data_IF_629537032869
#
_entry.id   IF_629537032869
#
_cell.length_a   1.000
_cell.length_b   1.000
_cell.length_c   1.000
_cell.angle_alpha   90.00
_cell.angle_beta   90.00
_cell.angle_gamma   90.00
#
_symmetry.space_group_name_H-M   'P 1'
#
loop_
_entity.id
_entity.type
_entity.pdbx_description
1 polymer ?
#
# COMPACT_ATOMS: atom_id res chain seq x y z
N UNK A 1 14.42 9.52 34.05
CA UNK A 1 14.50 8.87 32.51
C UNK A 1 13.28 9.16 31.78
N UNK A 2 12.96 10.08 30.85
CA UNK A 2 12.27 9.97 29.82
C UNK A 2 11.90 8.48 29.63
N UNK A 3 10.63 8.12 29.46
CA UNK A 3 10.21 7.10 28.67
C UNK A 3 10.04 6.89 27.61
N UNK A 4 11.60 6.64 26.74
CA UNK A 4 11.32 5.97 25.28
C UNK A 4 10.00 5.56 24.80
N UNK A 5 9.03 5.97 23.65
CA UNK A 5 8.27 5.37 23.18
C UNK A 5 9.24 4.03 22.20
N UNK A 6 8.51 3.03 22.63
CA UNK A 6 8.99 1.88 21.63
C UNK A 6 7.99 1.32 21.28
N UNK A 7 8.29 0.57 19.77
CA UNK A 7 7.01 0.04 18.96
C UNK A 7 7.40 -1.18 18.84
N UNK A 8 6.82 -2.32 19.13
CA UNK A 8 7.16 -3.94 18.16
C UNK A 8 6.68 -4.04 17.05
N UNK A 9 7.45 -4.40 15.97
CA UNK A 9 7.01 -4.55 14.48
C UNK A 9 7.36 -6.07 14.15
N UNK A 10 6.47 -6.78 13.35
CA UNK A 10 6.40 -8.13 13.31
C UNK A 10 6.96 -7.92 11.85
N UNK A 11 8.31 -8.39 11.33
CA UNK A 11 9.15 -8.23 9.92
C UNK A 11 8.55 -9.35 9.17
N UNK A 12 7.66 -9.29 7.83
CA UNK A 12 7.91 -10.69 6.83
C UNK A 12 8.56 -9.97 6.12
N UNK A 13 9.97 -10.83 6.16
CA UNK A 13 10.22 -10.67 4.79
C UNK A 13 9.38 -11.36 3.26
N UNK A 14 9.07 -12.37 3.60
CA UNK A 14 8.13 -13.07 2.20
C UNK A 14 9.61 -13.43 1.52
N UNK A 15 8.96 -13.54 0.32
CA UNK A 15 9.81 -14.42 -0.88
C UNK A 15 10.32 -13.15 -1.37
N UNK A 16 10.98 -13.79 -2.79
CA UNK A 16 11.95 -13.05 -3.89
C UNK A 16 12.71 -11.85 -3.62
N UNK A 17 12.17 -10.39 -3.81
CA UNK A 17 12.48 -9.32 -3.01
C UNK A 17 12.53 -8.86 -2.14
N UNK A 18 11.78 -9.25 -1.51
CA UNK A 18 11.17 -9.38 -0.12
C UNK A 18 12.24 -8.33 0.78
N UNK A 19 13.19 -9.81 0.78
CA UNK A 19 14.18 -10.04 1.91
C UNK A 19 14.65 -9.05 1.74
N UNK A 20 15.19 -7.84 0.43
CA UNK A 20 16.02 -7.38 0.40
C UNK A 20 15.48 -5.78 0.61
N UNK A 21 14.37 -5.61 -0.08
CA UNK A 21 13.50 -4.52 0.25
C UNK A 21 13.12 -3.84 1.56
N UNK A 22 13.04 -5.11 2.46
CA UNK A 22 12.10 -4.80 3.68
C UNK A 22 13.66 -4.37 4.91
N UNK A 23 14.66 -5.44 4.26
CA UNK A 23 15.94 -4.53 5.37
C UNK A 23 16.16 -3.28 4.96
N UNK A 24 16.11 -2.50 3.92
CA UNK A 24 15.96 -1.15 3.52
C UNK A 24 15.08 -0.25 4.43
N UNK A 25 14.28 -1.27 4.32
CA UNK A 25 13.09 0.06 4.92
C UNK A 25 13.24 -0.34 7.25
N UNK A 26 13.74 -1.49 7.14
CA UNK A 26 14.43 -1.79 8.68
C UNK A 26 15.56 -0.61 8.95
N UNK A 27 16.38 -0.53 8.05
CA UNK A 27 17.50 0.21 8.00
C UNK A 27 17.07 1.73 8.43
N UNK A 28 16.37 2.20 7.58
CA UNK A 28 15.68 3.50 7.20
C UNK A 28 14.99 4.33 8.61
N UNK A 29 13.99 2.94 9.11
CA UNK A 29 12.94 2.91 10.33
C UNK A 29 14.15 3.28 11.68
N UNK A 30 15.21 2.61 11.68
CA UNK A 30 16.02 2.61 13.06
C UNK A 30 16.74 4.13 12.76
N UNK A 31 17.21 4.63 11.71
CA UNK A 31 17.54 5.89 11.28
C UNK A 31 16.54 7.08 12.42
N UNK A 32 15.66 6.60 11.55
CA UNK A 32 14.59 7.99 11.45
C UNK A 32 13.87 7.93 13.15
N UNK A 33 14.15 6.46 13.80
CA UNK A 33 13.49 6.30 15.28
C UNK A 33 14.89 6.80 16.13
N UNK A 34 15.95 6.43 15.50
CA UNK A 34 17.11 7.63 16.37
C UNK A 34 16.79 8.87 16.38
N UNK A 35 16.78 9.52 15.18
CA UNK A 35 16.71 11.06 15.09
C UNK A 35 15.53 11.57 15.54
N UNK A 36 14.16 11.09 15.92
CA UNK A 36 13.09 11.29 16.59
C UNK A 36 13.10 11.20 17.93
N UNK A 37 13.66 10.22 18.94
CA UNK A 37 13.60 9.76 19.77
C UNK A 37 12.42 8.68 20.68
N UNK A 38 12.24 7.87 19.75
CA UNK A 38 11.61 6.30 19.73
C UNK A 38 12.22 5.42 19.43
N UNK A 39 11.71 4.65 19.50
CA UNK A 39 12.93 2.92 19.34
C UNK A 39 11.36 1.90 18.80
N UNK A 40 12.51 1.36 17.70
CA UNK A 40 11.62 0.11 16.84
C UNK A 40 12.57 -1.07 17.20
N UNK A 41 11.39 -2.30 17.56
CA UNK A 41 12.29 -3.36 17.52
C UNK A 41 10.74 -4.50 16.27
N UNK A 42 12.17 -4.38 15.66
CA UNK A 42 11.50 -5.46 14.60
C UNK A 42 12.15 -7.36 14.98
N UNK A 43 11.02 -8.09 14.46
CA UNK A 43 11.05 -9.61 14.85
C UNK A 43 10.53 -10.20 13.81
N UNK A 44 12.36 -10.97 12.98
CA UNK A 44 11.69 -11.92 11.72
C UNK A 44 10.74 -13.08 11.61
N UNK A 45 9.75 -12.62 11.19
CA UNK A 45 8.73 -14.19 11.21
C UNK A 45 8.42 -14.95 9.80
N UNK A 46 8.44 -16.33 9.32
CA UNK A 46 7.91 -16.43 8.16
C UNK A 46 6.74 -16.62 7.46
N UNK A 47 6.75 -16.13 6.42
CA UNK A 47 5.54 -16.01 5.52
C UNK A 47 5.58 -16.11 3.95
N UNK A 48 4.45 -16.27 3.32
CA UNK A 48 4.64 -16.92 1.82
C UNK A 48 4.91 -18.26 1.43
N UNK A 49 5.42 -18.35 0.45
CA UNK A 49 6.54 -19.39 0.05
C UNK A 49 7.65 -19.86 0.79
N UNK A 50 8.65 -18.63 1.22
CA UNK A 50 9.46 -19.63 2.17
C UNK A 50 8.80 -20.24 4.02
N UNK A 51 7.81 -19.54 4.36
CA UNK A 51 7.08 -20.11 5.22
C UNK A 51 6.48 -21.92 4.63
N UNK A 52 5.94 -21.69 3.67
CA UNK A 52 5.41 -23.47 3.25
C UNK A 52 6.39 -23.99 3.13
N UNK A 53 7.53 -23.75 2.66
CA UNK A 53 8.51 -25.08 2.28
C UNK A 53 9.32 -25.44 3.37
N UNK A 54 9.21 -24.40 4.90
CA UNK A 54 9.60 -24.52 6.50
C UNK A 54 8.62 -25.75 7.26
N UNK A 55 7.78 -24.97 6.70
CA UNK A 55 6.46 -25.62 7.69
C UNK A 55 5.24 -26.17 7.33
N UNK A 56 5.27 -26.01 5.73
CA UNK A 56 4.14 -26.48 5.18
C UNK A 56 2.72 -25.62 5.18
N UNK A 57 2.96 -24.71 6.05
CA UNK A 57 1.54 -23.54 5.95
C UNK A 57 2.85 -22.09 5.18
N UNK A 58 1.66 -21.22 4.75
CA UNK A 58 2.49 -19.71 3.95
C UNK A 58 1.82 -19.00 4.98
N UNK A 59 1.48 -19.29 6.18
CA UNK A 59 0.98 -18.46 7.46
C UNK A 59 1.17 -19.06 8.67
N UNK A 60 2.26 -19.54 9.51
CA UNK A 60 2.35 -20.33 10.52
C UNK A 60 1.90 -19.55 11.86
N UNK A 61 1.21 -20.59 12.46
CA UNK A 61 1.00 -20.18 13.99
C UNK A 61 1.36 -19.09 14.67
N UNK A 62 2.71 -19.34 14.89
CA UNK A 62 3.66 -18.28 15.74
C UNK A 62 3.72 -16.98 15.10
N UNK A 63 3.86 -16.90 13.51
CA UNK A 63 3.81 -15.90 12.76
C UNK A 63 2.52 -15.17 13.12
N UNK A 64 1.27 -15.83 13.55
CA UNK A 64 -0.19 -15.15 13.32
C UNK A 64 0.27 -14.10 14.53
N UNK A 65 0.69 -15.18 15.65
CA UNK A 65 0.45 -15.10 16.84
C UNK A 65 1.30 -13.58 17.19
N UNK A 66 2.69 -13.29 16.77
CA UNK A 66 3.53 -12.19 16.34
C UNK A 66 2.32 -11.34 15.98
N UNK A 67 2.22 -11.19 14.71
CA UNK A 67 1.69 -10.10 13.90
C UNK A 67 0.35 -9.48 14.88
N UNK A 68 -0.22 -10.27 15.58
CA UNK A 68 -1.33 -9.95 16.35
C UNK A 68 -1.02 -9.18 17.54
N UNK A 69 0.15 -9.40 18.28
CA UNK A 69 1.12 -8.71 19.43
C UNK A 69 1.83 -7.84 19.03
N UNK A 70 2.06 -7.38 17.90
CA UNK A 70 2.82 -6.27 17.71
C UNK A 70 2.38 -4.88 17.58
N UNK A 71 2.57 -3.97 17.32
CA UNK A 71 2.13 -2.44 17.02
C UNK A 71 1.99 -2.46 15.61
N UNK A 72 2.15 -3.22 14.43
CA UNK A 72 2.55 -3.02 13.00
C UNK A 72 3.17 -4.13 12.66
N UNK A 73 2.67 -4.31 11.17
CA UNK A 73 3.26 -5.96 10.62
C UNK A 73 4.19 -5.11 9.09
N UNK A 74 5.10 -5.16 8.72
CA UNK A 74 5.83 -4.88 7.93
C UNK A 74 6.34 -6.12 6.89
N UNK A 75 5.57 -6.40 5.79
CA UNK A 75 5.42 -7.40 4.63
C UNK A 75 6.42 -6.96 3.56
N UNK A 76 7.48 -7.85 3.06
CA UNK A 76 7.88 -7.85 2.01
C UNK A 76 7.07 -8.14 0.55
N UNK A 77 7.37 -9.26 0.15
CA UNK A 77 6.36 -9.55 -0.63
C UNK A 77 5.89 -11.57 -0.40
N UNK A 78 5.28 -11.61 -1.24
CA UNK A 78 4.80 -12.90 -1.22
C UNK A 78 4.53 -13.77 -2.38
N UNK A 79 5.07 -14.56 -3.11
CA UNK A 79 4.60 -15.95 -4.00
C UNK A 79 6.09 -15.91 -5.08
N UNK A 80 5.32 -16.56 -6.03
CA UNK A 80 6.99 -17.21 -6.94
C UNK A 80 6.42 -18.08 -7.54
N UNK A 81 6.95 -18.58 -9.08
CA UNK A 81 6.77 -19.44 -9.98
C UNK A 81 7.10 -20.82 -9.09
N UNK A 82 8.14 -21.14 -8.35
CA UNK A 82 8.41 -22.14 -7.58
C UNK A 82 6.80 -22.89 -6.77
N UNK A 83 5.81 -22.43 -6.74
CA UNK A 83 4.08 -22.23 -5.95
C UNK A 83 3.23 -22.73 -6.84
N UNK A 84 3.73 -22.08 -8.31
CA UNK A 84 2.51 -22.04 -9.42
C UNK A 84 1.93 -23.36 -9.03
N UNK A 85 2.00 -24.63 -9.15
CA UNK A 85 1.03 -25.53 -8.76
C UNK A 85 0.52 -25.97 -7.90
N UNK A 86 0.98 -25.63 -6.65
CA UNK A 86 0.18 -25.10 -5.45
C UNK A 86 -0.86 -24.60 -5.66
N UNK A 87 -2.08 -25.38 -4.95
CA UNK A 87 -3.30 -25.81 -4.81
C UNK A 87 -4.10 -25.01 -3.45
N UNK A 88 -5.76 -24.20 -3.88
CA UNK A 88 -6.02 -24.34 -2.43
C UNK A 88 -5.45 -22.80 -1.37
N UNK A 89 -5.26 -23.75 0.01
CA UNK A 89 -4.66 -23.06 1.01
C UNK A 89 -2.91 -23.07 1.34
N UNK A 90 -2.60 -23.82 0.23
CA UNK A 90 -1.20 -24.26 0.08
C UNK A 90 -0.60 -22.91 -1.13
N UNK A 91 -1.04 -22.19 -1.41
CA UNK A 91 -0.66 -20.79 -2.31
C UNK A 91 -0.22 -19.45 -1.43
N UNK A 92 1.08 -19.18 -1.85
CA UNK A 92 1.65 -18.72 -0.66
C UNK A 92 0.85 -16.83 -0.36
N UNK A 93 -0.30 -17.00 -1.61
CA UNK A 93 -1.01 -15.68 -1.65
C UNK A 93 -2.02 -16.03 -0.90
N UNK A 94 -2.61 -16.98 -0.21
CA UNK A 94 -3.95 -17.70 0.46
C UNK A 94 -2.81 -17.01 2.38
N UNK A 95 -1.62 -16.89 2.24
CA UNK A 95 -1.33 -17.01 3.42
C UNK A 95 -1.53 -15.16 3.81
N UNK A 96 -1.12 -14.25 3.02
CA UNK A 96 -1.78 -13.13 3.03
C UNK A 96 -3.30 -12.58 2.73
N UNK A 97 -4.20 -13.64 2.41
CA UNK A 97 -5.35 -13.53 2.68
C UNK A 97 -5.75 -13.90 4.61
N UNK A 98 -5.06 -14.77 4.62
CA UNK A 98 -5.57 -15.41 5.93
C UNK A 98 -4.80 -14.29 6.71
N UNK A 99 -3.48 -13.42 6.98
CA UNK A 99 -3.02 -12.52 7.34
C UNK A 99 -3.88 -11.49 7.71
N UNK A 100 -4.43 -10.66 6.09
CA UNK A 100 -5.12 -9.81 6.39
C UNK A 100 -6.21 -9.93 7.18
N UNK A 101 -7.10 -10.98 7.62
CA UNK A 101 -8.52 -11.64 7.84
C UNK A 101 -7.86 -11.85 9.46
N UNK A 102 -6.61 -12.17 9.93
CA UNK A 102 -6.32 -12.53 11.15
C UNK A 102 -6.37 -11.16 12.34
N UNK A 103 -5.52 -10.03 11.08
CA UNK A 103 -5.52 -8.61 11.71
C UNK A 103 -6.91 -7.73 11.51
N UNK A 104 -7.74 -7.99 11.07
CA UNK A 104 -8.97 -7.63 10.76
C UNK A 104 -9.14 -6.46 9.79
N UNK A 105 -8.12 -6.44 8.78
CA UNK A 105 -7.80 -5.10 7.97
C UNK A 105 -9.17 -5.33 7.00
N UNK A 106 -9.64 -4.07 6.46
CA UNK A 106 -10.85 -3.91 5.67
C UNK A 106 -10.70 -2.80 4.93
N UNK A 107 -9.44 -2.26 4.97
CA UNK A 107 -9.03 -0.75 4.17
C UNK A 107 -7.81 -0.62 3.34
N UNK A 108 -7.53 -0.93 2.24
CA UNK A 108 -6.58 -0.84 1.44
C UNK A 108 -6.26 0.75 1.27
N UNK A 109 -5.39 1.37 1.37
CA UNK A 109 -4.73 2.79 1.38
C UNK A 109 -3.33 2.04 0.27
N UNK A 110 -3.64 2.87 -1.02
CA UNK A 110 -2.48 2.87 -2.24
C UNK A 110 -2.57 3.93 -2.55
N UNK A 111 -1.54 5.46 -1.95
CA UNK A 111 -0.92 5.85 -2.66
C UNK A 111 -0.11 6.14 -3.64
N UNK A 112 -0.51 7.01 -4.84
CA UNK A 112 -0.23 7.09 -6.21
C UNK A 112 0.71 8.57 -6.58
N UNK A 113 1.74 8.24 -5.39
CA UNK A 113 2.63 10.15 -6.23
C UNK A 113 3.37 9.75 -7.35
N UNK A 114 3.48 11.33 -7.95
CA UNK A 114 4.33 11.22 -9.23
C UNK A 114 5.77 11.84 -8.54
N UNK A 115 6.92 11.97 -8.08
CA UNK A 115 8.04 13.27 -7.83
C UNK A 115 8.38 13.66 -9.03
N UNK A 116 8.43 14.93 -8.67
CA UNK A 116 8.69 15.95 -10.05
C UNK A 116 10.16 15.18 -10.72
N UNK A 117 11.17 14.91 -9.65
CA UNK A 117 12.20 14.12 -10.45
C UNK A 117 12.04 13.05 -11.29
N UNK A 118 11.09 12.58 -11.18
CA UNK A 118 10.50 11.01 -11.88
C UNK A 118 9.37 11.31 -13.07
N UNK A 119 8.70 12.82 -13.43
CA UNK A 119 7.84 13.26 -14.68
C UNK A 119 8.27 12.45 -15.43
N UNK A 120 9.62 12.47 -15.85
CA UNK A 120 10.43 11.97 -17.08
C UNK A 120 10.09 10.60 -17.49
N UNK A 121 9.92 9.77 -16.33
CA UNK A 121 9.91 8.26 -16.36
C UNK A 121 8.46 8.04 -16.90
N UNK A 122 7.31 8.76 -16.38
CA UNK A 122 6.26 8.47 -16.75
C UNK A 122 6.12 7.76 -18.04
N UNK A 123 5.21 6.70 -18.50
CA UNK A 123 4.66 7.00 -19.79
C UNK A 123 3.66 7.96 -20.51
N UNK A 124 3.31 8.78 -19.73
CA UNK A 124 2.23 10.12 -19.80
C UNK A 124 3.65 11.36 -19.81
N UNK A 125 2.94 12.11 -21.09
CA UNK A 125 3.72 13.21 -21.12
C UNK A 125 4.16 14.35 -19.43
N UNK A 126 5.15 14.57 -19.41
CA UNK A 126 5.61 15.09 -17.82
C UNK A 126 4.36 16.02 -17.36
N UNK A 127 4.08 17.26 -18.21
CA UNK A 127 3.10 18.21 -17.77
C UNK A 127 1.91 17.29 -17.46
N UNK A 128 1.48 15.93 -17.77
CA UNK A 128 -0.05 15.13 -17.40
C UNK A 128 -0.24 14.81 -16.11
N UNK A 129 1.49 14.37 -15.47
CA UNK A 129 2.20 14.15 -14.09
C UNK A 129 2.42 14.59 -13.15
N UNK A 130 2.92 15.63 -13.80
CA UNK A 130 3.29 16.68 -12.28
C UNK A 130 2.45 17.25 -11.58
N UNK A 131 2.79 16.77 -10.28
CA UNK A 131 2.29 17.28 -8.82
C UNK A 131 0.89 16.70 -9.02
N UNK A 132 0.38 14.79 -9.46
CA UNK A 132 -0.20 13.90 -9.28
C UNK A 132 0.11 13.13 -7.96
N UNK A 133 -0.80 13.56 -6.51
CA UNK A 133 -1.27 12.90 -5.34
C UNK A 133 -2.55 12.22 -5.34
N UNK A 134 -2.36 10.90 -5.59
CA UNK A 134 -4.01 10.22 -5.38
C UNK A 134 -4.00 9.22 -5.08
N UNK A 135 -4.90 9.44 -3.52
CA UNK A 135 -5.39 8.42 -2.82
C UNK A 135 -6.20 7.52 -2.78
N UNK A 136 -5.98 6.20 -3.48
CA UNK A 136 -7.07 5.01 -3.49
C UNK A 136 -7.20 4.20 -2.28
N UNK A 137 -8.73 4.40 -2.23
CA UNK A 137 -9.34 3.29 -0.45
C UNK A 137 -9.81 2.53 -1.41
N UNK A 138 -9.37 1.22 -1.04
CA UNK A 138 -9.91 0.09 -1.60
C UNK A 138 -10.40 -0.76 -0.66
N UNK A 139 -11.92 -1.17 -0.12
CA UNK A 139 -12.48 -1.71 0.43
C UNK A 139 -11.69 -3.60 0.37
N UNK A 140 -11.28 -4.22 1.23
CA UNK A 140 -10.96 -5.75 1.12
C UNK A 140 -11.20 -6.62 1.20
N UNK A 141 -12.49 -6.66 2.37
CA UNK A 141 -13.13 -8.08 3.17
C UNK A 141 -14.41 -8.39 2.30
N UNK A 142 -14.80 -7.24 1.06
CA UNK A 142 -16.47 -7.73 0.53
C UNK A 142 -16.33 -8.25 -0.84
N UNK A 143 -17.39 -7.62 -1.44
CA UNK A 143 -17.17 -7.79 -3.21
C UNK A 143 -17.25 -9.31 -3.45
N UNK A 144 -16.50 -9.21 -4.98
CA UNK A 144 -17.08 -10.78 -5.34
C UNK A 144 -15.43 -11.78 -5.17
N UNK A 145 -14.40 -11.49 -4.70
CA UNK A 145 -13.51 -11.93 -3.90
C UNK A 145 -13.79 -13.19 -2.68
N UNK A 146 -15.14 -12.33 -2.08
CA UNK A 146 -15.46 -13.09 -0.90
C UNK A 146 -16.88 -13.83 -0.73
N UNK A 147 -17.43 -12.88 -2.11
CA UNK A 147 -18.98 -13.30 -2.44
C UNK A 147 -19.32 -14.50 -2.48
N UNK A 148 -20.77 -15.53 -1.51
CA UNK A 148 -21.20 -16.53 -1.88
C UNK A 148 -22.47 -16.63 -2.87
N UNK A 149 -22.91 -17.86 -3.49
CA UNK A 149 -21.94 -19.04 -3.77
C UNK A 149 -20.58 -18.60 -5.20
N UNK A 150 -19.72 -19.10 -4.57
CA UNK A 150 -18.82 -18.71 -5.82
C UNK A 150 -18.27 -20.66 -6.06
N UNK A 151 -17.70 -20.65 -7.13
CA UNK A 151 -16.98 -22.00 -7.62
C UNK A 151 -17.45 -22.79 -9.35
N UNK A 152 -17.07 -23.39 -9.73
CA UNK A 152 -17.32 -24.63 -10.81
C UNK A 152 -19.28 -24.88 -10.93
N UNK A 153 -20.10 -25.09 -11.50
CA UNK A 153 -20.94 -25.45 -11.80
C UNK A 153 -21.08 -26.72 -13.06
N UNK A 154 -21.81 -27.57 -13.11
CA UNK A 154 -21.92 -28.64 -14.45
C UNK A 154 -21.52 -28.14 -15.84
N UNK A 155 -22.33 -26.34 -16.20
CA UNK A 155 -22.40 -25.91 -17.90
C UNK A 155 -21.08 -24.75 -17.38
N UNK A 156 -20.67 -24.29 -16.21
CA UNK A 156 -19.67 -23.08 -15.86
C UNK A 156 -19.15 -22.90 -14.55
N UNK A 157 -19.56 -21.34 -14.80
CA UNK A 157 -19.11 -21.07 -13.01
C UNK A 157 -19.95 -20.01 -12.68
N UNK A 158 -19.65 -20.02 -11.25
CA UNK A 158 -20.10 -18.60 -10.79
C UNK A 158 -19.22 -17.75 -9.91
N UNK A 159 -19.24 -16.39 -9.65
CA UNK A 159 -18.66 -15.55 -8.72
C UNK A 159 -19.58 -14.63 -8.48
N UNK A 160 -19.86 -14.65 -6.99
CA UNK A 160 -20.63 -13.56 -6.71
C UNK A 160 -20.04 -12.04 -6.01
N UNK A 161 -20.64 -11.25 -6.16
CA UNK A 161 -20.36 -9.88 -5.60
C UNK A 161 -21.77 -9.49 -4.74
N UNK A 162 -21.27 -9.06 -3.02
CA UNK A 162 -22.06 -8.87 -2.41
C UNK A 162 -21.61 -7.86 -1.65
N UNK A 163 -21.99 -6.91 -0.83
CA UNK A 163 -21.47 -5.87 0.02
C UNK A 163 -22.80 -5.49 1.06
N UNK A 164 -22.15 -5.58 2.28
CA UNK A 164 -23.54 -5.16 2.98
C UNK A 164 -23.38 -3.81 3.33
N UNK A 165 -24.41 -2.79 4.04
CA UNK A 165 -24.19 -1.50 4.55
C UNK A 165 -23.03 -1.06 5.39
N UNK A 166 -23.16 -1.69 6.36
CA UNK A 166 -21.68 -1.96 6.90
C UNK A 166 -20.54 -1.74 6.47
N UNK A 167 -20.31 -2.67 5.64
CA UNK A 167 -18.87 -2.41 4.42
C UNK A 167 -18.84 -1.72 4.07
N UNK A 168 -19.35 -0.68 3.67
CA UNK A 168 -19.67 -0.05 2.92
C UNK A 168 -19.67 1.55 3.86
N UNK A 169 -20.20 1.40 4.87
CA UNK A 169 -20.09 2.79 5.23
C UNK A 169 -19.23 2.41 6.35
N UNK A 170 -18.32 2.07 6.77
CA UNK A 170 -16.89 1.44 7.25
C UNK A 170 -16.17 2.31 6.55
N UNK A 171 -15.74 1.71 5.26
CA UNK A 171 -14.56 1.86 4.23
C UNK A 171 -15.21 3.46 3.60
N UNK A 172 -15.90 4.05 3.89
CA UNK A 172 -16.80 5.25 3.12
C UNK A 172 -15.94 6.51 4.61
N UNK A 173 -16.22 6.16 5.62
CA UNK A 173 -15.54 6.63 7.05
C UNK A 173 -14.79 7.01 6.56
N UNK A 174 -13.20 5.77 6.10
CA UNK A 174 -12.11 5.95 6.22
C UNK A 174 -11.62 6.85 5.27
N UNK A 175 -12.48 6.91 3.66
CA UNK A 175 -12.21 7.74 3.01
C UNK A 175 -12.39 9.24 3.15
N UNK A 176 -13.72 9.21 3.61
CA UNK A 176 -13.87 10.75 3.90
C UNK A 176 -12.84 11.47 5.14
N UNK A 177 -12.35 10.88 6.16
CA UNK A 177 -11.28 11.07 7.18
C UNK A 177 -10.53 11.57 6.63
N UNK A 178 -9.35 10.71 5.29
CA UNK A 178 -8.36 10.69 4.65
C UNK A 178 -8.51 12.15 3.98
N UNK A 179 -9.70 12.16 3.13
CA UNK A 179 -10.26 13.63 2.41
C UNK A 179 -9.84 14.92 3.36
N UNK A 180 -10.56 14.69 4.36
CA UNK A 180 -10.62 15.90 5.49
C UNK A 180 -8.75 16.55 5.79
N UNK A 181 -7.67 15.62 5.72
CA UNK A 181 -6.55 15.91 5.62
C UNK A 181 -5.60 16.21 4.47
N UNK A 182 -6.21 16.25 3.13
CA UNK A 182 -5.80 16.43 2.44
C UNK A 182 -6.71 17.91 1.33
N UNK A 183 -7.09 17.54 0.22
CA UNK A 183 -7.78 18.64 -0.44
C UNK A 183 -9.46 18.64 -0.40
N UNK A 184 -9.65 17.65 0.79
CA UNK A 184 -11.14 17.55 0.65
C UNK A 184 -12.20 16.70 -0.33
N UNK A 185 -11.78 16.32 -1.49
CA UNK A 185 -12.58 15.31 -2.63
C UNK A 185 -12.30 14.09 -2.59
N UNK A 186 -14.18 13.61 -2.51
CA UNK A 186 -13.59 12.12 -2.46
C UNK A 186 -14.57 11.94 -3.91
N UNK A 187 -13.65 11.30 -4.83
CA UNK A 187 -14.75 10.26 -5.93
C UNK A 187 -14.43 8.76 -5.53
N UNK A 188 -16.20 8.60 -5.67
CA UNK A 188 -16.78 7.67 -5.09
C UNK A 188 -16.83 6.40 -6.93
N UNK A 189 -16.35 5.41 -7.04
CA UNK A 189 -16.31 4.73 -8.19
C UNK A 189 -16.82 3.32 -8.30
N UNK A 190 -17.96 3.24 -8.85
CA UNK A 190 -18.81 2.39 -9.13
C UNK A 190 -19.49 1.54 -10.41
N UNK A 191 -20.37 0.80 -10.33
CA UNK A 191 -20.71 0.65 -11.76
C UNK A 191 -22.37 0.36 -11.60
N UNK A 192 -23.24 1.54 -11.13
CA UNK A 192 -24.30 1.35 -10.66
C UNK A 192 -25.14 1.33 -11.76
N UNK A 193 -25.16 1.82 -13.08
CA UNK A 193 -25.96 1.94 -14.15
C UNK A 193 -26.07 0.51 -14.81
N UNK A 194 -25.50 -0.45 -14.11
CA UNK A 194 -25.77 -1.80 -14.03
C UNK A 194 -26.07 -3.03 -12.71
N UNK A 195 -25.24 -2.90 -11.97
CA UNK A 195 -25.03 -3.34 -10.76
C UNK A 195 -25.74 -3.13 -9.41
N UNK A 196 -26.73 -3.69 -9.20
CA UNK A 196 -27.70 -3.46 -7.58
C UNK A 196 -26.60 -3.36 -6.62
N UNK A 197 -25.42 -3.79 -6.43
CA UNK A 197 -24.62 -3.99 -5.03
C UNK A 197 -24.28 -2.60 -5.39
N UNK A 198 -23.41 -1.91 -6.32
CA UNK A 198 -22.86 -0.67 -6.35
C UNK A 198 -24.02 0.56 -6.73
N UNK A 199 -25.17 0.24 -7.17
CA UNK A 199 -26.57 1.13 -6.54
C UNK A 199 -26.34 1.52 -4.82
N UNK A 200 -26.79 0.10 -4.18
CA UNK A 200 -26.16 0.20 -2.90
C UNK A 200 -24.95 1.39 -2.26
N UNK A 201 -24.18 0.63 -3.01
CA UNK A 201 -22.60 1.58 -2.89
C UNK A 201 -22.90 2.97 -2.85
N UNK A 202 -23.34 3.33 -3.98
CA UNK A 202 -23.36 4.58 -3.72
C UNK A 202 -24.55 5.53 -3.02
N UNK A 203 -25.80 4.98 -2.48
CA UNK A 203 -26.86 5.43 -1.57
C UNK A 203 -25.79 5.44 -0.54
N UNK A 204 -25.08 4.33 0.27
CA UNK A 204 -24.87 5.21 1.52
C UNK A 204 -23.13 5.59 1.69
N UNK A 205 -22.82 5.51 1.02
CA UNK A 205 -21.55 6.66 0.30
C UNK A 205 -21.99 7.65 0.76
N UNK A 206 -23.17 8.31 -0.31
CA UNK A 206 -23.53 9.65 -0.09
C UNK A 206 -24.64 9.91 0.83
N UNK A 207 -25.04 8.91 1.55
CA UNK A 207 -25.83 9.26 3.21
C UNK A 207 -24.53 9.64 4.41
N UNK A 208 -23.02 8.59 4.01
CA UNK A 208 -22.23 8.94 4.87
C UNK A 208 -21.69 9.95 4.76
N UNK A 209 -21.77 10.73 3.43
CA UNK A 209 -20.90 12.05 2.99
C UNK A 209 -21.80 12.82 3.63
N UNK A 210 -23.14 12.97 3.62
CA UNK A 210 -24.32 13.96 3.68
C UNK A 210 -24.51 14.39 5.26
N UNK A 211 -24.36 13.11 5.81
CA UNK A 211 -24.39 12.79 7.70
C UNK A 211 -23.35 13.35 8.24
N UNK A 212 -22.24 12.86 8.16
CA UNK A 212 -20.94 12.97 9.04
C UNK A 212 -19.76 14.14 8.46
N UNK A 213 -20.11 14.19 6.85
CA UNK A 213 -19.20 14.78 6.00
C UNK A 213 -19.57 16.15 5.35
N UNK A 214 -20.46 16.77 5.46
CA UNK A 214 -21.30 17.85 4.79
C UNK A 214 -20.20 18.69 3.67
N UNK A 215 -18.80 18.94 4.81
CA UNK A 215 -18.07 20.34 3.65
C UNK A 215 -17.20 19.31 2.99
N UNK A 216 -17.35 18.06 2.80
CA UNK A 216 -16.44 17.57 1.90
C UNK A 216 -16.76 17.36 0.31
N UNK A 217 -16.31 17.41 -0.78
CA UNK A 217 -16.70 17.09 -2.02
C UNK A 217 -16.60 15.76 -2.55
N UNK A 218 -17.84 15.13 -2.59
CA UNK A 218 -18.50 13.61 -2.78
C UNK A 218 -18.64 13.96 -4.70
N UNK A 219 -18.16 13.08 -5.54
CA UNK A 219 -18.60 12.77 -6.84
C UNK A 219 -18.53 11.59 -7.31
N UNK A 220 -19.40 10.99 -7.74
CA UNK A 220 -19.74 9.85 -8.15
C UNK A 220 -18.98 9.44 -9.92
N UNK A 221 -18.24 8.22 -9.86
CA UNK A 221 -18.11 7.69 -11.43
C UNK A 221 -18.14 6.94 -11.77
N UNK A 222 -18.64 6.12 -12.93
CA UNK A 222 -18.73 5.00 -13.71
C UNK A 222 -16.76 4.10 -13.49
N UNK A 223 -16.98 2.87 -13.28
CA UNK A 223 -15.61 2.60 -13.58
C UNK A 223 -14.70 2.76 -14.61
N UNK A 224 -15.88 2.45 -15.71
CA UNK A 224 -15.09 2.16 -16.77
C UNK A 224 -14.59 4.25 -17.45
N UNK A 225 -15.49 5.16 -17.20
CA UNK A 225 -14.84 6.39 -16.89
C UNK A 225 -14.08 6.33 -16.02
N UNK A 226 -13.49 6.28 -14.95
CA UNK A 226 -12.56 6.68 -13.99
C UNK A 226 -11.55 6.19 -14.51
N UNK A 227 -11.41 4.72 -14.97
CA UNK A 227 -10.13 4.28 -15.44
C UNK A 227 -9.66 5.16 -16.78
N UNK A 228 -10.47 5.52 -17.88
CA UNK A 228 -9.99 6.47 -18.66
C UNK A 228 -9.26 8.06 -18.70
N UNK A 229 -10.35 8.46 -16.89
CA UNK A 229 -10.24 9.64 -16.66
C UNK A 229 -8.67 9.66 -15.56
N UNK A 230 -8.01 8.54 -15.09
CA UNK A 230 -7.20 8.42 -14.39
C UNK A 230 -5.95 8.61 -15.32
N UNK A 231 -6.11 7.55 -16.69
CA UNK A 231 -5.14 8.03 -17.75
C UNK A 231 -5.58 9.62 -18.57
N UNK A 232 -6.05 10.16 -18.68
CA UNK A 232 -6.64 11.18 -19.16
C UNK A 232 -6.54 12.55 -18.77
N UNK A 233 -6.91 12.40 -17.40
CA UNK A 233 -6.73 13.94 -16.49
C UNK A 233 -6.26 13.65 -14.64
N UNK A 234 -5.06 12.39 -14.58
CA UNK A 234 -5.18 12.70 -13.27
C UNK A 234 -5.30 12.74 -11.91
N UNK A 235 -4.68 14.55 -12.10
CA UNK A 235 -5.09 16.00 -11.34
C UNK A 235 -6.09 16.18 -11.24
N UNK A 236 -7.19 15.60 -11.30
CA UNK A 236 -9.03 15.78 -11.12
C UNK A 236 -8.85 15.05 -9.73
N UNK A 237 -7.94 14.00 -9.17
CA UNK A 237 -8.08 12.58 -8.44
C UNK A 237 -7.07 13.19 -7.06
N UNK A 238 -8.19 13.01 -5.76
CA UNK A 238 -7.47 13.50 -4.63
C UNK A 238 -7.60 12.66 -3.71
N UNK A 239 -8.79 11.75 -3.38
CA UNK A 239 -9.06 10.62 -2.70
C UNK A 239 -10.03 9.55 -3.70
N UNK A 240 -9.82 8.69 -4.04
CA UNK A 240 -10.36 7.57 -4.54
C UNK A 240 -11.08 6.54 -3.83
N UNK A 241 -12.16 6.57 -3.83
CA UNK A 241 -13.17 5.45 -2.82
C UNK A 241 -13.49 4.24 -3.82
N UNK A 242 -13.52 2.85 -3.52
CA UNK A 242 -14.12 1.92 -4.27
C UNK A 242 -14.07 0.44 -3.83
N UNK A 243 -14.76 -0.19 -4.29
CA UNK A 243 -14.92 -2.07 -3.75
C UNK A 243 -13.51 -2.61 -4.38
N UNK A 244 -13.54 -3.81 -3.89
CA UNK A 244 -12.08 -4.33 -4.12
C UNK A 244 -11.85 -4.79 -5.36
N UNK A 245 -12.53 -5.17 -6.47
CA UNK A 245 -12.09 -5.79 -7.74
C UNK A 245 -12.01 -4.42 -8.31
N UNK A 246 -12.37 -3.28 -8.26
CA UNK A 246 -12.11 -2.44 -8.61
C UNK A 246 -11.38 -1.54 -8.54
N UNK A 247 -10.91 -1.23 -7.32
CA UNK A 247 -10.11 -0.70 -6.76
C UNK A 247 -8.52 -1.36 -6.93
N UNK A 248 -8.33 -2.94 -7.05
CA UNK A 248 -7.18 -3.67 -7.35
C UNK A 248 -7.21 -2.67 -8.63
N UNK A 249 -7.78 -2.93 -9.81
CA UNK A 249 -7.43 -2.60 -11.10
C UNK A 249 -7.54 -1.61 -11.62
N UNK A 250 -8.00 -0.41 -10.69
CA UNK A 250 -7.73 1.27 -10.86
C UNK A 250 -6.37 1.63 -10.21
N UNK A 251 -6.03 0.73 -9.11
CA UNK A 251 -4.82 1.53 -8.76
C UNK A 251 -3.69 0.47 -8.70
N UNK A 252 -3.52 -0.42 -9.73
CA UNK A 252 -2.68 -0.74 -10.56
C UNK A 252 -2.53 -0.04 -12.10
N UNK A 253 -3.97 0.71 -12.82
CA UNK A 253 -3.64 1.35 -13.51
C UNK A 253 -3.14 2.51 -13.17
N UNK A 254 -2.89 2.92 -11.99
CA UNK A 254 -2.93 4.18 -11.61
C UNK A 254 -0.94 3.75 -11.67
N UNK A 255 -0.80 2.76 -10.83
CA UNK A 255 0.61 2.63 -10.53
C UNK A 255 1.36 2.70 -11.52
N UNK A 256 1.00 2.39 -13.55
CA UNK A 256 1.80 2.85 -14.28
C UNK A 256 2.26 4.45 -14.37
N UNK A 257 1.02 5.74 -13.47
CA UNK A 257 1.41 6.64 -13.79
C UNK A 257 2.92 7.13 -13.32
N UNK A 258 3.56 6.75 -12.24
CA UNK A 258 4.87 7.08 -11.43
C UNK A 258 6.29 6.38 -12.82
N UNK A 259 5.95 5.30 -13.32
CA UNK A 259 6.98 4.96 -14.41
C UNK A 259 7.49 3.63 -13.71
N UNK A 260 7.07 2.91 -12.30
CA UNK A 260 7.53 1.92 -12.00
C UNK A 260 6.81 1.55 -11.41
N UNK A 261 6.45 0.62 -10.66
CA UNK A 261 5.95 -0.29 -10.16
C UNK A 261 6.09 -0.27 -7.80
N UNK A 262 7.33 -0.08 -8.64
CA UNK A 262 8.55 -0.37 -7.11
C UNK A 262 8.28 1.18 -6.43
N UNK A 263 8.01 1.88 -7.07
CA UNK A 263 7.51 3.31 -6.21
C UNK A 263 6.20 2.97 -5.12
N UNK A 264 5.07 2.08 -5.27
CA UNK A 264 4.39 2.33 -4.88
C UNK A 264 3.99 1.54 -3.64
N UNK A 265 3.50 2.17 -2.34
CA UNK A 265 3.52 1.92 -1.12
C UNK A 265 1.97 1.58 -0.86
N UNK A 266 1.45 0.36 -0.32
CA UNK A 266 0.67 0.30 0.62
C UNK A 266 0.31 0.17 2.30
N UNK A 267 -0.94 0.45 2.60
CA UNK A 267 -1.06 0.28 3.96
C UNK A 267 -2.47 -0.78 4.04
N UNK A 268 -2.53 -1.87 4.67
CA UNK A 268 -3.85 -2.25 4.82
C UNK A 268 -4.67 -1.68 6.46
N UNK A 269 -5.30 -1.11 6.77
CA UNK A 269 -5.80 -0.43 8.14
C UNK A 269 -7.53 -0.70 8.50
N UNK A 270 -7.53 -0.66 9.76
CA UNK A 270 -9.28 -0.90 10.63
C UNK A 270 -9.07 -1.80 11.17
N UNK A 271 -8.28 -2.66 11.29
CA UNK A 271 -8.23 -3.93 12.37
C UNK A 271 -7.63 -3.02 13.79
N UNK A 272 -6.85 -4.14 14.46
CA UNK A 272 -6.50 -4.07 15.55
C UNK A 272 -4.66 -3.81 15.61
N UNK A 273 -4.35 -4.06 14.30
CA UNK A 273 -2.97 -3.99 13.68
C UNK A 273 -3.12 -3.89 12.67
N UNK A 274 -1.99 -3.04 11.50
CA UNK A 274 -2.40 -2.29 10.99
C UNK A 274 -1.36 -3.08 9.94
N UNK A 275 -1.41 -3.79 8.35
CA UNK A 275 -0.45 -4.31 7.99
C UNK A 275 0.39 -3.10 6.66
N UNK A 276 1.47 -3.15 6.41
CA UNK A 276 2.25 -2.30 5.61
C UNK A 276 3.17 -3.03 4.61
N UNK A 277 2.95 -2.77 3.64
CA UNK A 277 3.45 -3.68 2.24
C UNK A 277 4.03 -3.07 0.96
N UNK A 278 4.83 -3.22 0.09
CA UNK A 278 4.64 -2.71 -1.06
C UNK A 278 3.54 -2.83 -1.46
N UNK A 279 3.13 -2.48 -3.45
CA UNK A 279 2.16 -3.07 -4.06
C UNK A 279 2.60 -4.13 -4.97
N UNK A 280 4.31 -4.12 -5.48
CA UNK A 280 4.82 -4.58 -6.15
C UNK A 280 5.23 -6.15 -5.80
N UNK A 281 5.23 -6.94 -6.76
CA UNK A 281 5.23 -8.59 -6.23
C UNK A 281 6.85 -8.87 -5.65
N UNK A 282 7.02 -10.37 -5.54
CA UNK A 282 8.39 -10.63 -5.48
C UNK A 282 9.69 -10.46 -6.52
N UNK A 283 9.10 -10.79 -7.26
CA UNK A 283 10.17 -10.18 -9.03
C UNK A 283 11.60 -11.42 -8.92
N UNK A 284 10.72 -12.72 -8.99
CA UNK A 284 11.66 -13.88 -8.68
C UNK A 284 13.26 -13.84 -9.13
N UNK A 285 12.99 -13.18 -10.51
CA UNK A 285 13.73 -13.27 -11.75
C UNK A 285 15.19 -11.89 -11.52
N UNK A 286 14.81 -10.90 -10.32
CA UNK A 286 15.87 -10.15 -9.84
C UNK A 286 16.28 -10.28 -8.30
N UNK A 287 15.70 -11.77 -7.69
CA UNK A 287 15.47 -11.91 -6.70
C UNK A 287 17.11 -12.09 -5.97
N UNK A 288 17.87 -11.47 -4.72
CA UNK A 288 19.26 -11.57 -4.68
C UNK A 288 20.13 -10.73 -4.95
N UNK A 289 20.09 -10.24 -6.26
CA UNK A 289 21.06 -9.41 -7.24
C UNK A 289 21.20 -8.32 -6.57
N UNK A 290 20.76 -7.51 -5.65
CA UNK A 290 20.68 -5.91 -4.67
C UNK A 290 20.20 -5.25 -6.03
N UNK A 291 19.16 -5.33 -6.59
CA UNK A 291 18.41 -4.74 -7.93
C UNK A 291 17.07 -4.00 -7.84
N UNK A 292 16.61 -3.93 -6.99
CA UNK A 292 15.08 -4.33 -6.35
C UNK A 292 15.07 -2.76 -5.97
N UNK A 293 13.70 -2.26 -6.54
CA UNK A 293 13.42 -0.30 -5.87
C UNK A 293 13.01 -1.10 -4.46
N UNK A 294 13.64 -0.33 -3.86
CA UNK A 294 12.94 -0.36 -2.56
C UNK A 294 12.03 0.98 -1.90
N UNK A 295 11.75 1.71 -2.84
CA UNK A 295 10.97 3.29 -2.71
C UNK A 295 10.04 2.79 -2.12
N UNK A 296 8.83 1.41 -2.78
CA UNK A 296 7.31 1.35 -2.36
C UNK A 296 7.88 0.88 -0.64
N UNK A 297 8.77 -0.53 -0.44
CA UNK A 297 8.48 -0.73 0.84
C UNK A 297 9.12 0.79 2.19
N UNK A 298 10.14 1.72 1.30
CA UNK A 298 10.69 2.63 2.38
C UNK A 298 9.15 3.58 2.42
N UNK A 299 8.64 3.71 1.77
CA UNK A 299 7.30 4.56 1.65
C UNK A 299 6.17 3.81 2.89
N UNK A 300 6.05 2.62 2.54
CA UNK A 300 5.51 1.82 2.98
C UNK A 300 6.02 1.82 4.59
N UNK A 301 6.22 1.82 5.00
CA UNK A 301 7.17 2.33 6.18
C UNK A 301 7.02 3.63 6.91
N UNK A 302 6.76 4.80 6.14
CA UNK A 302 6.15 5.89 6.05
C UNK A 302 4.79 6.07 6.96
N UNK A 303 4.36 5.51 5.62
CA UNK A 303 2.74 4.90 6.21
C UNK A 303 2.59 4.28 7.76
N UNK A 304 3.44 3.76 8.07
CA UNK A 304 3.12 2.56 9.30
C UNK A 304 3.73 3.80 10.33
N UNK A 305 4.89 4.79 10.33
CA UNK A 305 4.81 5.65 10.98
C UNK A 305 3.91 6.45 11.07
N UNK A 306 3.12 7.32 10.20
CA UNK A 306 1.84 8.09 10.19
C UNK A 306 0.60 6.94 11.03
N UNK A 307 0.62 5.88 11.04
CA UNK A 307 -0.36 5.18 12.03
C UNK A 307 0.06 5.09 12.99
N UNK A 308 1.22 4.82 13.47
CA UNK A 308 1.78 4.79 15.03
C UNK A 308 1.32 6.26 15.17
N UNK A 309 1.68 7.49 14.89
CA UNK A 309 1.46 8.79 15.21
C UNK A 309 2.41 9.66 14.75
N UNK A 310 3.51 9.22 14.47
CA UNK A 310 4.89 9.78 14.37
C UNK A 310 5.34 10.32 12.78
N UNK A 311 4.49 11.00 12.65
CA UNK A 311 4.02 11.92 11.28
C UNK A 311 5.57 12.80 11.36
N UNK A 312 6.18 13.46 11.74
CA UNK A 312 7.65 14.03 11.93
C UNK A 312 8.20 13.28 11.49
N UNK A 313 8.38 12.19 11.90
CA UNK A 313 9.54 10.92 11.25
C UNK A 313 9.02 10.15 9.52
N UNK A 314 7.69 9.72 9.66
CA UNK A 314 6.82 9.56 8.25
C UNK A 314 7.83 10.78 7.31
N UNK A 315 7.43 11.91 7.53
CA UNK A 315 7.52 12.87 6.58
C UNK A 315 9.57 13.25 6.66
N UNK A 316 10.02 12.59 7.13
CA UNK A 316 11.41 12.45 7.19
C UNK A 316 11.99 11.22 6.28
N UNK A 317 11.19 10.10 6.05
CA UNK A 317 11.52 8.82 4.75
C UNK A 317 11.21 9.46 3.59
N UNK A 318 10.00 10.38 3.74
CA UNK A 318 9.52 10.63 2.36
C UNK A 318 10.36 11.81 1.81
N UNK A 319 11.11 12.53 2.78
CA UNK A 319 11.76 13.88 2.07
C UNK A 319 13.02 12.64 2.02
N UNK A 320 13.56 12.27 2.65
CA UNK A 320 15.13 11.03 2.46
C UNK A 320 14.61 10.87 0.89
N UNK A 321 13.47 10.21 0.85
CA UNK A 321 13.25 9.56 -0.40
C UNK A 321 13.47 10.45 -1.81
N UNK A 322 12.85 11.47 -1.42
CA UNK A 322 12.75 13.17 -2.73
C UNK A 322 13.89 14.10 -2.53
N UNK A 323 14.68 13.46 -1.55
CA UNK A 323 16.01 14.27 -1.56
C UNK A 323 17.14 12.88 -2.36
N UNK A 324 16.87 12.05 -2.37
CA UNK A 324 17.73 10.88 -3.03
C UNK A 324 17.70 11.07 -4.52
N UNK A 325 16.33 10.87 -4.98
CA UNK A 325 15.85 11.25 -6.40
C UNK A 325 16.37 12.40 -6.68
N UNK A 326 16.23 13.59 -6.13
CA UNK A 326 16.50 14.96 -6.75
C UNK A 326 18.29 15.07 -6.74
N UNK A 327 18.74 14.19 -5.85
CA UNK A 327 20.05 13.79 -6.09
C UNK A 327 20.51 12.70 -7.82
N UNK A 328 19.71 12.71 -8.22
CA UNK A 328 19.61 11.45 -9.53
C UNK A 328 19.66 10.08 -9.27
N UNK A 329 20.40 9.71 -7.98
CA UNK A 329 20.56 8.21 -7.82
C UNK A 329 18.90 7.99 -8.24
N UNK A 330 18.73 6.46 -9.14
CA UNK A 330 17.96 5.71 -9.93
C UNK A 330 18.52 4.46 -9.47
N UNK A 331 17.30 3.80 -9.13
CA UNK A 331 17.28 2.13 -9.19
C UNK A 331 17.27 1.49 -10.88
N UNK A 332 17.55 -0.19 -11.26
CA UNK A 332 17.77 -0.16 -12.56
C UNK A 332 16.38 -0.16 -12.81
N UNK A 333 14.87 -0.13 -12.44
CA UNK A 333 13.96 0.13 -13.29
C UNK A 333 13.76 1.56 -13.50
N UNK A 334 14.18 2.53 -13.14
CA UNK A 334 14.25 3.99 -12.99
C UNK A 334 15.55 4.42 -13.93
N UNK A 335 16.27 4.08 -13.66
CA UNK A 335 17.94 4.71 -14.53
C UNK A 335 17.71 4.23 -16.47
N UNK A 336 17.78 5.37 -16.91
CA UNK A 336 18.11 5.13 -18.26
C UNK A 336 18.56 4.03 -19.09
N UNK A 337 20.19 3.86 -18.39
CA UNK A 337 21.24 2.80 -18.51
C UNK A 337 21.21 2.00 -16.92
N UNK A 338 21.60 0.76 -17.37
CA UNK A 338 22.09 0.14 -16.53
C UNK A 338 23.25 0.33 -15.93
N UNK A 339 24.34 0.78 -16.33
CA UNK A 339 25.22 1.35 -15.77
C UNK A 339 25.15 2.76 -14.62
N UNK A 340 23.94 3.49 -14.94
CA UNK A 340 24.06 4.46 -14.28
C UNK A 340 22.93 4.17 -12.88
N UNK A 341 22.56 3.14 -12.72
CA UNK A 341 21.47 2.36 -11.78
C UNK A 341 22.67 2.41 -10.32
N UNK A 342 21.99 2.71 -9.41
CA UNK A 342 22.26 2.32 -7.89
C UNK A 342 21.94 0.77 -7.68
N UNK A 343 22.60 0.23 -6.88
CA UNK A 343 22.25 -1.04 -6.17
C UNK A 343 20.72 -0.42 -4.63
N UNK A 344 20.22 -1.39 -4.79
CA UNK A 344 18.90 -1.48 -3.95
C UNK A 344 19.40 -1.39 -2.34
N UNK A 345 20.45 -1.67 -1.73
CA UNK A 345 21.32 -1.21 -0.70
C UNK A 345 21.81 0.20 -0.67
N UNK A 346 22.35 0.57 -1.68
CA UNK A 346 22.63 1.80 -2.15
C UNK A 346 21.96 2.61 -1.50
N UNK A 347 20.77 3.01 -2.35
CA UNK A 347 19.59 3.64 -2.38
C UNK A 347 18.89 3.47 -1.27
N UNK A 348 18.44 2.29 -0.05
CA UNK A 348 17.98 2.66 1.08
C UNK A 348 19.40 3.31 1.85
N UNK A 349 20.33 3.04 1.76
CA UNK A 349 21.66 3.97 2.68
C UNK A 349 21.61 5.36 2.47
N UNK A 350 21.30 5.74 1.35
CA UNK A 350 21.34 7.09 0.80
C UNK A 350 20.29 7.76 1.37
N UNK A 351 19.01 6.49 1.81
CA UNK A 351 17.61 7.83 2.10
C UNK A 351 17.87 7.88 3.55
N UNK A 352 18.55 6.50 4.27
CA UNK A 352 18.71 6.53 5.20
C UNK A 352 19.91 7.74 6.43
N UNK A 353 21.01 8.14 5.40
CA UNK A 353 21.47 9.28 5.39
C UNK A 353 20.61 10.30 5.66
N UNK A 354 19.83 10.85 4.56
CA UNK A 354 19.47 12.24 4.28
C UNK A 354 17.90 12.33 5.04
N UNK A 355 17.35 10.69 5.48
CA UNK A 355 16.62 11.25 6.92
C UNK A 355 16.89 12.48 8.13
N UNK A 356 18.12 11.63 8.43
CA UNK A 356 18.21 12.99 9.43
C UNK A 356 18.63 14.30 9.23
N UNK A 357 19.16 14.76 7.65
CA UNK A 357 19.02 15.94 7.44
C UNK A 357 17.50 16.55 7.74
N UNK A 358 16.52 16.22 7.87
CA UNK A 358 15.73 16.91 8.04
C UNK A 358 14.87 17.56 9.15
N UNK A 359 15.40 19.10 9.40
CA UNK A 359 15.29 19.46 10.47
C UNK A 359 13.62 19.75 10.67
N UNK A 360 12.97 19.32 12.22
CA UNK A 360 11.53 19.62 12.17
C UNK A 360 11.03 20.63 11.90
N UNK A 361 9.97 20.53 10.98
CA UNK A 361 9.07 21.84 10.75
C UNK A 361 8.31 22.55 11.87
N UNK A 362 8.41 23.73 12.24
CA UNK A 362 8.09 23.94 13.48
C UNK A 362 6.40 24.43 13.17
N UNK A 363 5.87 23.27 12.87
CA UNK A 363 4.10 23.86 13.12
C UNK A 363 3.90 24.37 14.53
N UNK A 364 3.43 25.55 14.24
CA UNK A 364 2.36 26.16 15.30
C UNK A 364 1.80 25.66 15.78
N UNK A 365 1.79 25.08 17.03
CA UNK A 365 0.90 24.07 17.91
C UNK A 365 -0.45 24.87 17.97
N UNK A 366 -2.03 24.31 17.77
CA UNK A 366 -3.16 25.04 17.49
C UNK A 366 -3.36 25.63 18.83
#
# INVERSE_FOLDING_TARGET
MANTESYAIAWLPGDGIGPEVTREALRVLEAVASAHGFAVTAEEHLMGGAALDETGTPFPSDTRTACRESDAVLLGAVGGPTWDDATGDKRPESGLLALRKALGVYANLRPVVVPEALASASPLRPHRVGGIDILFIRELTGGIYFGTPEGRTEDGAISTMVYSEDEIERIAHVAFRRAQRRDGHVTSVDKANVLEVSELWREVVTRVSKEHYPDAELRHLYVDNAAMQVVRDPQQFDVVLTGNLFGDILSDLAAALPGSLGLLPSASVGGEVSLFEPVHGSAPDIAGTDRANPIGTLLSAALLLDELGEAEAADAIRHGVDKTLDAGLRTADLASTSEEAVSTSTFGQEVANRTTDHAPRNVPTP
#
